data_IF_015423298703
#
_entry.id   IF_015423298703
#
_cell.length_a   1.000
_cell.length_b   1.000
_cell.length_c   1.000
_cell.angle_alpha   90.00
_cell.angle_beta   90.00
_cell.angle_gamma   90.00
#
_symmetry.space_group_name_H-M   'P 1'
#
loop_
_entity.id
_entity.type
_entity.pdbx_description
1 polymer ?
#
# COMPACT_ATOMS: atom_id res chain seq x y z
N UNK A 1 2.39 24.10 0.03
CA UNK A 1 1.35 22.93 -0.30
C UNK A 1 0.88 22.98 1.31
N UNK A 2 -0.52 22.93 1.77
CA UNK A 2 -0.45 22.81 3.13
C UNK A 2 -0.46 21.50 3.71
N UNK A 3 -0.37 20.81 4.70
CA UNK A 3 -0.53 19.54 5.16
C UNK A 3 -1.64 18.60 4.77
N UNK A 4 -3.18 19.24 4.77
CA UNK A 4 -4.44 19.15 4.44
C UNK A 4 -3.84 18.70 2.88
N UNK A 5 -3.55 19.62 2.06
CA UNK A 5 -3.58 19.49 0.72
C UNK A 5 -2.51 18.41 0.19
N UNK A 6 -1.38 17.80 1.09
CA UNK A 6 -0.56 16.83 0.91
C UNK A 6 -1.29 15.83 1.24
N UNK A 7 -2.46 15.56 1.88
CA UNK A 7 -2.74 14.75 2.68
C UNK A 7 -3.39 14.37 1.51
N UNK A 8 -4.33 15.06 0.66
CA UNK A 8 -5.34 15.24 0.20
C UNK A 8 -5.06 14.35 -1.76
N UNK A 9 -3.90 15.10 -1.98
CA UNK A 9 -2.77 14.18 -3.26
C UNK A 9 -2.04 13.11 -2.50
N UNK A 10 -2.37 12.31 -2.13
CA UNK A 10 -1.83 11.06 -1.23
C UNK A 10 -2.64 9.78 -1.32
N UNK A 11 -1.55 8.63 -1.64
CA UNK A 11 -2.43 7.27 -1.41
C UNK A 11 -1.69 6.82 -0.46
N UNK A 12 -2.55 5.93 0.26
CA UNK A 12 -2.24 4.64 1.00
C UNK A 12 -2.67 3.14 0.22
N UNK A 13 -1.81 2.13 1.00
CA UNK A 13 -1.65 0.82 0.46
C UNK A 13 -2.20 0.20 1.39
N UNK A 14 -3.09 -0.73 1.49
CA UNK A 14 -3.81 -2.12 2.15
C UNK A 14 -4.25 -3.30 1.78
N UNK A 15 -3.65 -4.48 1.75
CA UNK A 15 -4.46 -5.14 0.93
C UNK A 15 -4.07 -6.66 1.58
N UNK A 16 -4.44 -7.78 1.66
CA UNK A 16 -4.42 -9.48 1.75
C UNK A 16 -3.10 -9.50 0.94
N UNK A 17 -2.12 -10.40 1.74
CA UNK A 17 -1.22 -11.21 1.61
C UNK A 17 -1.26 -12.29 0.37
N UNK A 18 -1.97 -12.91 0.50
CA UNK A 18 -2.80 -13.79 -1.16
C UNK A 18 -3.29 -12.42 -1.94
N UNK A 19 -2.93 -11.58 -2.64
CA UNK A 19 -3.64 -10.52 -3.59
C UNK A 19 -3.40 -12.02 -5.01
N UNK A 20 -4.72 -11.63 -5.71
CA UNK A 20 -4.75 -11.98 -6.98
C UNK A 20 -3.69 -10.86 -7.72
N UNK A 21 -2.69 -10.68 -8.23
CA UNK A 21 -1.83 -9.67 -8.95
C UNK A 21 -1.77 -10.66 -10.30
N UNK A 22 -2.47 -11.11 -11.40
CA UNK A 22 -2.75 -11.25 -12.54
C UNK A 22 -2.87 -10.07 -13.21
N UNK A 23 -2.44 -10.46 -14.60
CA UNK A 23 -2.18 -9.41 -15.39
C UNK A 23 -3.31 -8.52 -15.47
N UNK A 24 -4.84 -8.74 -15.06
CA UNK A 24 -6.04 -7.83 -15.55
C UNK A 24 -5.34 -6.40 -14.02
N UNK A 25 -5.24 -7.34 -12.75
CA UNK A 25 -5.04 -6.55 -11.47
C UNK A 25 -3.99 -5.47 -11.62
N UNK A 26 -2.71 -5.69 -12.91
CA UNK A 26 -1.51 -5.09 -12.66
C UNK A 26 -2.05 -4.32 -13.57
N UNK A 27 -2.48 -4.45 -14.66
CA UNK A 27 -2.94 -3.38 -15.59
C UNK A 27 -3.90 -2.34 -15.29
N UNK A 28 -4.53 -2.65 -14.57
CA UNK A 28 -6.17 -1.43 -14.16
C UNK A 28 -4.82 -0.50 -12.67
N UNK A 29 -4.28 -1.81 -12.40
CA UNK A 29 -3.31 -0.50 -11.36
C UNK A 29 -2.38 0.10 -11.72
N UNK A 30 -1.43 0.03 -12.84
CA UNK A 30 -0.64 0.62 -13.99
C UNK A 30 -1.45 2.03 -14.13
N UNK A 31 -2.77 1.65 -14.95
CA UNK A 31 -3.25 2.53 -15.42
C UNK A 31 -3.92 3.57 -14.95
N UNK A 32 -4.37 3.54 -13.49
CA UNK A 32 -4.83 4.15 -12.33
C UNK A 32 -3.87 5.07 -11.77
N UNK A 33 -2.62 4.57 -11.61
CA UNK A 33 -1.49 4.88 -10.86
C UNK A 33 -0.88 6.21 -11.61
N UNK A 34 -1.02 5.77 -13.09
CA UNK A 34 -0.71 6.75 -14.08
C UNK A 34 -1.51 8.35 -14.07
N UNK A 35 -2.62 7.59 -14.26
CA UNK A 35 -3.75 8.73 -14.16
C UNK A 35 -3.94 9.11 -12.76
N UNK A 36 -3.66 8.95 -11.94
CA UNK A 36 -3.72 9.98 -10.08
C UNK A 36 -2.25 10.75 -10.67
N UNK A 37 -1.20 10.05 -10.96
CA UNK A 37 0.09 11.02 -11.26
C UNK A 37 -0.64 12.07 -12.21
N UNK A 38 -0.78 11.80 -12.96
CA UNK A 38 -1.52 13.41 -13.43
C UNK A 38 -2.50 13.99 -12.86
N UNK A 39 -3.12 13.07 -12.68
CA UNK A 39 -3.91 14.68 -11.62
C UNK A 39 -3.45 15.14 -10.22
N UNK A 40 -2.35 15.35 -10.45
CA UNK A 40 -1.11 15.81 -9.48
C UNK A 40 -1.16 14.64 -7.71
N UNK A 41 -0.98 13.54 -7.41
CA UNK A 41 -0.79 12.32 -7.19
C UNK A 41 0.38 12.44 -6.85
N UNK A 42 1.04 12.43 -5.50
CA UNK A 42 2.59 12.56 -5.77
C UNK A 42 3.45 11.76 -4.66
N UNK A 43 2.79 12.00 -3.53
CA UNK A 43 2.88 10.92 -1.96
C UNK A 43 1.82 9.42 -1.91
N UNK A 44 3.02 8.46 -2.17
CA UNK A 44 2.70 7.21 -2.07
C UNK A 44 3.01 6.47 -0.51
N UNK A 45 2.16 5.85 -0.02
CA UNK A 45 2.36 5.22 1.43
C UNK A 45 2.12 3.87 1.57
N UNK A 46 3.13 2.94 2.15
CA UNK A 46 3.12 1.57 2.26
C UNK A 46 3.54 0.60 3.16
N UNK A 47 3.01 -0.39 3.56
CA UNK A 47 3.18 -0.22 5.21
C UNK A 47 4.35 -1.43 5.13
N UNK A 48 5.05 -2.25 4.40
CA UNK A 48 5.97 -2.83 4.20
C UNK A 48 5.59 -4.11 3.91
N UNK A 49 4.54 -4.75 3.89
CA UNK A 49 3.79 -5.97 4.15
C UNK A 49 3.55 -6.59 3.02
N UNK A 50 3.95 -7.85 2.92
CA UNK A 50 3.84 -8.95 1.63
C UNK A 50 2.62 -8.50 1.17
N UNK A 51 2.32 -9.21 -0.07
CA UNK A 51 1.23 -9.83 -0.92
C UNK A 51 0.92 -8.15 -1.64
N UNK A 52 0.16 -7.23 -1.65
CA UNK A 52 -0.60 -5.67 -1.96
C UNK A 52 0.11 -4.97 -2.09
N UNK A 53 0.43 -4.76 -0.81
CA UNK A 53 1.44 -3.76 -0.39
C UNK A 53 3.01 -3.76 -0.96
N UNK A 54 3.53 -4.65 -1.34
CA UNK A 54 4.43 -4.61 -1.87
C UNK A 54 4.31 -4.53 -3.13
N UNK A 55 3.17 -5.16 -3.65
CA UNK A 55 3.16 -4.78 -5.33
C UNK A 55 3.00 -3.77 -5.64
N UNK A 56 1.85 -2.76 -5.03
CA UNK A 56 1.79 -1.47 -5.13
C UNK A 56 3.08 -0.69 -4.79
N UNK A 57 4.26 -0.76 -4.09
CA UNK A 57 5.48 -0.62 -3.39
C UNK A 57 6.57 -0.13 -4.84
N UNK A 58 6.25 -1.71 -5.47
CA UNK A 58 7.16 -1.88 -7.18
C UNK A 58 7.00 -1.46 -7.93
N UNK A 59 5.18 -1.08 -8.39
CA UNK A 59 4.78 -0.44 -9.03
C UNK A 59 5.33 1.09 -9.23
N UNK A 60 5.03 1.79 -7.54
CA UNK A 60 5.83 3.28 -7.50
C UNK A 60 6.81 3.55 -8.16
N UNK A 61 7.89 2.22 -7.42
CA UNK A 61 9.58 2.22 -7.58
C UNK A 61 9.73 2.37 -9.59
N UNK A 62 8.85 1.47 -10.45
CA UNK A 62 8.75 1.16 -11.42
C UNK A 62 8.53 2.83 -11.92
N UNK A 63 7.58 3.61 -12.02
CA UNK A 63 7.08 4.50 -12.28
C UNK A 63 8.61 6.09 -11.86
N UNK A 64 8.63 5.36 -10.87
CA UNK A 64 10.16 6.46 -10.53
C UNK A 64 11.03 6.00 -11.19
N UNK A 65 11.47 5.20 -11.83
CA UNK A 65 12.48 4.67 -12.90
C UNK A 65 12.35 5.15 -14.19
N UNK A 66 10.80 5.34 -14.38
CA UNK A 66 10.46 6.01 -15.90
C UNK A 66 10.69 7.85 -15.78
N UNK A 67 10.78 7.89 -14.64
CA UNK A 67 11.34 9.83 -14.03
C UNK A 67 9.68 10.37 -14.05
N UNK A 68 8.62 9.23 -13.28
CA UNK A 68 7.95 10.23 -12.22
C UNK A 68 8.24 11.16 -11.35
N UNK A 69 7.56 12.40 -11.16
CA UNK A 69 8.58 13.07 -9.87
C UNK A 69 7.40 12.55 -8.83
N UNK A 70 7.28 11.53 -7.87
CA UNK A 70 6.39 10.93 -7.25
C UNK A 70 7.50 10.06 -5.82
N UNK A 71 6.73 9.74 -4.83
CA UNK A 71 7.78 9.44 -3.52
C UNK A 71 6.79 8.77 -3.19
N UNK A 72 7.95 7.62 -2.75
CA UNK A 72 7.73 6.43 -2.00
C UNK A 72 7.90 6.40 -0.54
N UNK A 73 7.42 5.95 0.50
CA UNK A 73 7.39 6.34 1.89
C UNK A 73 6.82 4.83 2.45
N UNK A 74 7.87 4.36 3.45
CA UNK A 74 7.21 3.44 4.16
C UNK A 74 7.21 3.60 5.55
N UNK A 75 6.02 3.02 6.17
CA UNK A 75 5.70 2.97 7.56
C UNK A 75 5.52 1.50 7.76
N UNK A 76 6.52 1.18 8.71
CA UNK A 76 6.93 0.26 9.45
C UNK A 76 6.26 0.02 10.61
N UNK A 77 6.09 -0.94 10.84
CA UNK A 77 5.42 -1.33 12.62
C UNK A 77 6.79 -1.64 13.49
N UNK A 78 7.86 -2.21 13.38
CA UNK A 78 9.05 -2.25 14.03
C UNK A 78 10.12 -2.36 12.89
N UNK A 79 11.42 -2.84 13.94
CA UNK A 79 12.70 -2.75 13.26
C UNK A 79 12.10 -3.98 12.10
N UNK A 80 13.41 -4.52 11.19
CA UNK A 80 13.41 -5.26 10.27
C UNK A 80 13.30 -6.98 10.82
N UNK A 81 14.29 -7.10 11.46
CA UNK A 81 14.41 -8.42 12.13
C UNK A 81 13.54 -8.81 12.71
N UNK A 82 12.37 -8.01 13.40
CA UNK A 82 11.25 -8.52 14.10
C UNK A 82 10.10 -8.83 13.22
N UNK A 83 10.25 -7.82 12.56
CA UNK A 83 9.20 -7.59 10.87
C UNK A 83 8.65 -8.78 10.87
N UNK A 84 10.01 -9.45 9.77
CA UNK A 84 10.22 -10.29 8.67
C UNK A 84 10.55 -11.80 9.75
N UNK A 85 10.56 -11.52 10.84
CA UNK A 85 11.36 -13.07 11.62
C UNK A 85 10.43 -14.54 11.30
N UNK A 86 9.16 -14.72 10.61
CA UNK A 86 8.49 -15.38 9.96
C UNK A 86 8.52 -15.68 8.61
N UNK A 87 9.21 -14.81 7.70
CA UNK A 87 8.90 -14.26 6.38
C UNK A 87 10.22 -15.02 5.89
N UNK A 88 9.74 -15.76 4.64
CA UNK A 88 10.54 -16.12 3.41
C UNK A 88 11.82 -15.59 3.49
N UNK A 89 12.94 -16.29 2.47
CA UNK A 89 14.20 -15.08 2.14
C UNK A 89 13.71 -14.50 0.93
N UNK A 90 12.91 -14.88 0.04
CA UNK A 90 12.54 -13.80 -1.12
C UNK A 90 11.62 -12.93 -0.32
N UNK A 91 10.65 -12.97 0.33
CA UNK A 91 10.10 -11.69 0.71
C UNK A 91 10.53 -10.93 1.85
N UNK A 92 11.99 -11.48 2.27
CA UNK A 92 12.70 -10.42 3.18
C UNK A 92 13.61 -9.81 1.93
N UNK A 93 13.82 -10.33 1.05
CA UNK A 93 14.70 -9.45 -0.07
C UNK A 93 13.88 -8.41 -0.74
N UNK A 94 12.60 -9.05 -0.89
CA UNK A 94 11.50 -8.26 -1.76
C UNK A 94 11.43 -6.72 -0.72
N UNK A 95 11.61 -6.70 0.42
CA UNK A 95 11.51 -5.77 1.54
C UNK A 95 12.43 -4.83 1.34
N UNK A 96 13.82 -5.24 1.51
CA UNK A 96 14.80 -5.02 1.56
C UNK A 96 15.12 -3.64 0.08
N UNK A 97 14.70 -4.78 -1.08
CA UNK A 97 14.88 -3.52 -1.85
C UNK A 97 13.81 -2.63 -2.22
N UNK A 98 12.76 -2.76 -1.98
CA UNK A 98 11.68 -1.96 -1.92
C UNK A 98 12.49 -0.26 -0.73
N UNK A 99 12.85 -1.23 0.27
CA UNK A 99 13.11 0.20 1.09
C UNK A 99 14.67 0.89 0.54
N UNK A 100 15.15 0.00 -0.09
CA UNK A 100 16.46 0.70 -0.76
C UNK A 100 15.93 1.76 -1.90
N UNK A 101 14.77 1.89 -2.45
CA UNK A 101 13.80 2.61 -3.46
C UNK A 101 13.19 3.32 -2.74
N UNK A 102 12.72 3.21 -1.44
CA UNK A 102 11.66 4.50 -0.76
C UNK A 102 12.86 5.82 -0.22
N UNK A 103 11.57 6.73 -0.36
CA UNK A 103 12.11 7.98 -0.31
C UNK A 103 12.31 8.37 1.52
N UNK A 104 11.26 8.02 1.82
CA UNK A 104 11.10 7.91 3.75
C UNK A 104 11.68 6.17 4.36
N UNK A 105 11.66 6.12 5.05
CA UNK A 105 11.31 5.07 6.16
C UNK A 105 10.36 5.64 7.34
N UNK A 106 9.72 5.32 8.00
CA UNK A 106 9.24 5.62 9.03
C UNK A 106 9.09 4.30 10.17
N UNK A 107 9.20 4.02 11.33
CA UNK A 107 9.58 3.09 12.21
C UNK A 107 8.45 3.27 13.12
N UNK A 108 7.09 2.84 13.28
CA UNK A 108 6.30 2.99 14.54
C UNK A 108 6.89 2.43 15.90
N UNK A 109 7.85 1.52 15.87
CA UNK A 109 8.28 1.48 17.56
C UNK A 109 10.02 0.69 17.07
N UNK A 110 10.76 0.92 18.00
CA UNK A 110 11.94 -0.20 17.94
C UNK A 110 11.57 -1.32 17.49
N UNK A 111 11.20 -1.95 18.84
CA UNK A 111 10.95 -2.91 18.71
C UNK A 111 9.74 -3.54 17.53
N UNK A 112 9.45 -5.03 18.07
CA UNK A 112 7.74 -5.75 17.88
C UNK A 112 6.88 -5.25 19.41
N UNK A 113 5.86 -4.95 19.40
CA UNK A 113 5.04 -4.51 20.26
C UNK A 113 3.42 -5.30 19.69
N UNK A 114 2.75 -5.75 20.67
CA UNK A 114 0.88 -6.43 20.44
C UNK A 114 0.34 -5.23 19.63
N UNK A 115 0.84 -4.06 19.55
CA UNK A 115 -0.29 -2.65 18.71
C UNK A 115 0.39 -2.27 17.92
N UNK A 116 2.13 -2.59 17.70
CA UNK A 116 2.74 -2.06 16.46
C UNK A 116 2.08 -2.02 15.20
N UNK A 117 1.46 -3.02 14.61
CA UNK A 117 0.89 -3.14 13.28
C UNK A 117 0.00 -2.05 13.50
N UNK A 118 -1.33 -2.24 14.63
CA UNK A 118 -2.37 -1.50 14.18
C UNK A 118 -2.14 -0.05 14.24
N UNK A 119 -1.21 0.82 15.62
CA UNK A 119 -0.38 1.68 15.15
C UNK A 119 0.21 2.38 13.63
N UNK A 120 0.58 1.47 13.27
CA UNK A 120 1.65 1.51 11.63
C UNK A 120 0.29 1.84 10.87
N UNK A 121 -1.15 0.77 10.81
CA UNK A 121 -2.22 0.69 9.67
C UNK A 121 -3.11 1.79 10.35
N UNK A 122 -3.16 2.77 11.34
CA UNK A 122 -3.63 3.80 11.90
C UNK A 122 -2.93 5.17 10.97
N UNK A 123 -1.89 4.88 11.31
CA UNK A 123 -0.50 5.73 10.42
C UNK A 123 -0.96 6.10 9.28
N UNK A 124 -0.68 5.11 8.32
CA UNK A 124 -1.01 5.05 7.08
C UNK A 124 -2.12 5.57 6.91
N UNK A 125 -3.39 5.24 7.05
CA UNK A 125 -4.75 6.13 6.81
C UNK A 125 -4.96 7.05 7.43
N UNK A 126 -4.31 7.51 8.27
CA UNK A 126 -3.84 8.92 8.56
C UNK A 126 -2.82 10.31 7.77
N UNK A 127 -2.30 9.15 6.84
CA UNK A 127 -1.21 9.69 5.59
C UNK A 127 -1.58 10.51 4.46
N UNK A 128 -2.74 9.85 4.21
CA UNK A 128 -3.60 9.84 2.91
C UNK A 128 -4.94 10.29 2.84
N UNK A 129 -5.58 11.18 1.80
CA UNK A 129 -6.92 10.98 1.37
C UNK A 129 -7.55 9.83 0.33
N UNK A 130 -6.90 8.96 0.08
CA UNK A 130 -7.32 8.33 -0.70
C UNK A 130 -6.28 6.22 -0.53
N UNK A 131 -6.95 5.67 0.22
CA UNK A 131 -6.57 4.20 0.17
C UNK A 131 -6.79 3.17 -1.23
N UNK A 132 -5.64 2.58 -1.26
CA UNK A 132 -5.92 1.47 -2.60
C UNK A 132 -5.97 0.51 -2.00
N UNK A 133 -7.02 -0.41 -2.06
CA UNK A 133 -6.80 -1.42 -1.16
C UNK A 133 -7.48 -3.22 -1.97
N UNK A 134 -7.08 -4.19 -1.53
CA UNK A 134 -7.28 -5.52 -2.34
C UNK A 134 -8.02 -5.86 -1.02
N UNK A 135 -9.41 -6.03 -0.87
CA UNK A 135 -9.68 -6.53 0.07
C UNK A 135 -10.87 -7.48 -0.05
N UNK A 136 -11.08 -8.59 -0.10
CA UNK A 136 -12.30 -9.11 0.46
C UNK A 136 -13.16 -9.04 1.28
N UNK A 137 -14.05 -8.33 1.11
CA UNK A 137 -14.81 -8.02 2.38
C UNK A 137 -15.78 -9.34 3.01
N UNK A 138 -15.47 -10.60 3.01
CA UNK A 138 -16.21 -11.72 3.67
C UNK A 138 -14.85 -12.27 5.03
N UNK A 139 -13.70 -11.23 4.49
CA UNK A 139 -12.94 -11.43 5.57
C UNK A 139 -12.37 -10.67 6.17
N UNK A 140 -13.88 -9.88 6.45
CA UNK A 140 -13.80 -8.75 7.59
C UNK A 140 -13.09 -8.93 8.65
N UNK A 141 -12.31 -9.88 9.37
CA UNK A 141 -11.73 -9.49 10.75
C UNK A 141 -10.38 -9.63 10.22
N UNK A 142 -10.01 -9.69 9.44
CA UNK A 142 -8.39 -9.81 8.67
C UNK A 142 -8.07 -8.31 8.72
N UNK A 143 -6.63 -8.05 8.93
CA UNK A 143 -5.50 -6.76 9.20
C UNK A 143 -6.01 -5.89 8.53
N UNK A 144 -5.92 -6.02 7.27
CA UNK A 144 -6.85 -5.75 5.96
C UNK A 144 -7.66 -4.75 6.14
N UNK A 145 -9.14 -5.47 6.80
CA UNK A 145 -10.38 -5.33 6.88
C UNK A 145 -10.31 -4.42 7.56
N UNK A 146 -9.50 -4.38 9.44
CA UNK A 146 -9.10 -3.55 10.10
C UNK A 146 -8.81 -2.37 9.61
N UNK A 147 -7.39 -2.00 8.74
CA UNK A 147 -7.16 -1.03 8.01
C UNK A 147 -8.34 0.07 7.83
N UNK A 148 -9.17 -1.06 6.32
CA UNK A 148 -9.79 -0.55 5.34
C UNK A 148 -10.61 0.23 6.91
N UNK A 149 -11.49 -0.44 7.64
CA UNK A 149 -12.59 -0.06 8.16
C UNK A 149 -11.65 1.92 9.50
N UNK A 150 -10.16 1.63 9.72
CA UNK A 150 -9.90 2.90 9.95
C UNK A 150 -9.67 3.94 9.04
N UNK A 151 -9.22 3.51 8.11
CA UNK A 151 -9.10 4.45 6.77
C UNK A 151 -10.70 5.23 6.56
N UNK A 152 -11.93 4.26 6.66
CA UNK A 152 -13.64 4.68 6.58
C UNK A 152 -13.14 5.76 7.59
N UNK A 153 -13.31 5.49 8.99
CA UNK A 153 -13.13 6.38 9.84
C UNK A 153 -12.42 7.83 10.34
N UNK A 154 -11.28 7.65 9.01
CA UNK A 154 -10.25 8.58 9.01
C UNK A 154 -11.05 9.41 7.95
N UNK A 155 -11.98 9.25 7.61
CA UNK A 155 -12.64 10.10 6.12
C UNK A 155 -11.77 9.52 4.52
N UNK A 156 -11.37 8.88 4.86
CA UNK A 156 -10.56 8.35 3.24
C UNK A 156 -11.47 7.83 2.29
N UNK A 157 -11.37 8.07 1.44
CA UNK A 157 -12.18 7.58 0.05
C UNK A 157 -11.52 6.26 -0.19
N UNK A 158 -11.68 5.29 -0.47
CA UNK A 158 -11.83 3.72 -0.88
C UNK A 158 -11.93 3.49 -2.01
N UNK A 159 -10.91 2.67 -2.55
CA UNK A 159 -10.72 1.65 -4.07
C UNK A 159 -10.34 0.48 -3.52
N UNK A 160 -10.98 -0.40 -3.81
CA UNK A 160 -10.71 -1.90 -3.93
C UNK A 160 -10.91 -2.63 -4.96
N UNK A 161 -9.60 -2.72 -5.20
CA UNK A 161 -8.91 -3.69 -6.72
C UNK A 161 -9.49 -5.09 -6.55
N UNK A 162 -9.98 -5.47 -5.35
CA UNK A 162 -10.60 -6.80 -5.10
C UNK A 162 -12.14 -7.02 -6.29
N UNK A 163 -12.95 -5.86 -5.80
CA UNK A 163 -13.97 -5.84 -6.66
C UNK A 163 -13.99 -5.76 -7.98
N UNK A 164 -13.20 -4.65 -8.40
CA UNK A 164 -13.04 -4.28 -9.40
C UNK A 164 -12.29 -5.66 -10.56
N UNK A 165 -11.08 -5.96 -10.13
CA UNK A 165 -10.38 -7.42 -10.57
C UNK A 165 -11.60 -8.42 -10.60
N UNK A 166 -12.71 -8.58 -9.85
CA UNK A 166 -13.64 -9.40 -10.56
C UNK A 166 -14.65 -8.70 -11.48
N UNK A 167 -14.98 -7.78 -11.20
CA UNK A 167 -15.85 -7.41 -12.58
C UNK A 167 -15.43 -6.69 -13.60
N UNK A 168 -14.24 -6.43 -13.69
CA UNK A 168 -13.57 -6.68 -15.50
C UNK A 168 -14.26 -7.79 -16.51
N UNK A 169 -14.16 -7.50 -17.60
CA UNK A 169 -14.88 -8.25 -18.90
C UNK A 169 -13.55 -9.58 -18.95
N UNK A 170 -13.89 -10.82 -18.81
CA UNK A 170 -13.16 -11.51 -19.01
C UNK A 170 -13.34 -11.13 -20.41
N UNK A 171 -11.92 -10.53 -21.34
CA UNK A 171 -11.51 -10.68 -22.61
C UNK A 171 -11.60 -12.10 -23.40
N UNK A 172 -12.43 -12.49 -24.28
CA UNK A 172 -12.32 -14.05 -24.53
C UNK A 172 -11.39 -14.35 -25.39
N UNK A 173 -10.64 -15.27 -25.66
CA UNK A 173 -9.06 -15.63 -26.20
C UNK A 173 -9.69 -15.64 -27.16
#
# INVERSE_FOLDING_TARGET
MDMNEKRMHSICFTGHRNADLSDVVHTLMVLEMETMVKRGYRDFYAGGAVGWDAFCSKEVIALKKRRFKIRLHLILPCCFEEQTRKWSVEEKEELLEIQTHADTVEYISEHYTKDCIKRRNQRLADSAGLMWCYYDKKRFRSGTGQTVRMAEKSGLRIWNFYVEAKSAPRFPN
#
